data_IF_181715010329
#
_entry.id   IF_181715010329
#
_cell.length_a   1.000
_cell.length_b   1.000
_cell.length_c   1.000
_cell.angle_alpha   90.00
_cell.angle_beta   90.00
_cell.angle_gamma   90.00
#
_symmetry.space_group_name_H-M   'P 1'
#
loop_
_entity.id
_entity.type
_entity.pdbx_description
1 polymer ?
#
# COMPACT_ATOMS: atom_id res chain seq x y z
N UNK A 1 -6.55 -4.67 6.86
CA UNK A 1 -6.32 -5.60 7.96
C UNK A 1 -6.58 -7.14 6.88
N UNK A 2 -5.75 -7.74 6.94
CA UNK A 2 -5.48 -9.45 6.45
C UNK A 2 -4.16 -10.52 6.47
N UNK A 3 -4.04 -11.59 6.52
CA UNK A 3 -3.70 -12.22 7.22
C UNK A 3 -2.29 -12.53 5.74
N UNK A 4 -1.40 -12.60 5.38
CA UNK A 4 -0.44 -13.29 4.33
C UNK A 4 0.77 -14.02 4.68
N UNK A 5 0.87 -15.15 4.03
CA UNK A 5 2.66 -15.65 3.96
C UNK A 5 3.34 -15.02 3.32
N UNK A 6 2.72 -14.01 2.50
CA UNK A 6 4.35 -13.25 1.83
C UNK A 6 4.70 -11.87 3.07
N UNK A 7 4.97 -11.94 4.00
CA UNK A 7 5.45 -10.90 4.74
C UNK A 7 6.99 -10.44 4.51
N UNK A 8 7.67 -11.43 3.19
CA UNK A 8 9.40 -10.65 2.95
C UNK A 8 8.82 -9.51 2.01
N UNK A 9 7.58 -9.55 1.24
CA UNK A 9 7.35 -9.00 0.10
C UNK A 9 7.43 -7.35 0.37
N UNK A 10 7.94 -6.53 -0.03
CA UNK A 10 8.04 -5.25 -0.22
C UNK A 10 6.60 -4.48 -0.45
N UNK A 11 6.23 -3.60 0.25
CA UNK A 11 5.42 -2.52 -0.09
C UNK A 11 3.75 -3.11 -0.10
N UNK A 12 3.44 -4.52 1.13
CA UNK A 12 2.39 -4.43 1.22
C UNK A 12 1.40 -3.80 2.64
N UNK A 13 2.36 -2.91 3.05
CA UNK A 13 2.02 -2.31 3.72
C UNK A 13 1.85 -2.92 5.40
N UNK A 14 1.31 -2.37 6.15
CA UNK A 14 1.19 -3.19 7.28
C UNK A 14 -0.46 -3.81 7.41
N UNK A 15 -0.26 -4.77 7.32
CA UNK A 15 -1.35 -5.79 7.44
C UNK A 15 -2.35 -5.76 8.74
N UNK A 16 -1.51 -5.64 9.59
CA UNK A 16 -2.71 -5.64 11.06
C UNK A 16 -3.34 -4.29 11.12
N UNK A 17 -3.65 -3.58 10.04
CA UNK A 17 -4.24 -2.44 10.02
C UNK A 17 -4.81 -1.70 11.30
N UNK A 18 -5.54 -0.77 11.16
CA UNK A 18 -6.12 -0.06 12.25
C UNK A 18 -7.52 -0.35 13.15
N UNK A 19 -7.84 0.01 13.99
CA UNK A 19 -8.81 -0.03 15.05
C UNK A 19 -9.93 0.86 14.09
N UNK A 20 -9.43 1.77 13.76
CA UNK A 20 -10.59 2.54 13.08
C UNK A 20 -10.90 1.92 11.37
N UNK A 21 -9.86 0.75 10.60
CA UNK A 21 -10.33 0.32 9.84
C UNK A 21 -11.01 -0.92 10.20
N UNK A 22 -10.66 -1.47 11.90
CA UNK A 22 -12.14 -2.72 12.14
C UNK A 22 -13.52 -2.28 12.07
N UNK A 23 -13.47 -1.21 12.63
CA UNK A 23 -14.68 -0.95 12.91
C UNK A 23 -15.88 -0.59 11.96
N UNK A 24 -14.39 0.26 10.89
CA UNK A 24 -15.53 0.11 9.70
C UNK A 24 -16.01 -0.58 9.04
N UNK A 25 -15.27 -2.24 9.04
CA UNK A 25 -15.47 -3.09 8.60
C UNK A 25 -16.48 -3.58 9.38
N UNK A 26 -16.96 -3.70 10.67
CA UNK A 26 -18.03 -4.08 11.07
C UNK A 26 -19.39 -3.21 11.25
N UNK A 27 -19.38 -1.97 10.65
CA UNK A 27 -20.32 -1.13 10.37
C UNK A 27 -20.39 -1.11 9.10
N UNK A 28 -19.90 -1.71 8.12
CA UNK A 28 -20.16 -2.22 6.51
C UNK A 28 -20.77 -3.49 6.91
N UNK A 29 -20.05 -3.86 7.08
CA UNK A 29 -20.56 -5.74 7.16
C UNK A 29 -22.20 -5.76 7.82
N UNK A 30 -22.21 -5.33 8.83
CA UNK A 30 -23.61 -4.93 9.53
C UNK A 30 -24.89 -4.81 8.45
N UNK A 31 -24.26 -3.78 7.66
CA UNK A 31 -25.32 -3.16 6.77
C UNK A 31 -25.49 -4.09 5.38
N UNK A 32 -24.62 -4.73 5.39
CA UNK A 32 -24.52 -5.26 4.57
C UNK A 32 -25.37 -6.83 4.37
N UNK A 33 -25.34 -7.43 5.93
CA UNK A 33 -25.72 -8.41 6.27
C UNK A 33 -27.32 -7.69 6.70
N UNK A 34 -27.69 -7.20 7.04
CA UNK A 34 -29.34 -6.43 7.12
C UNK A 34 -29.90 -5.88 5.46
N UNK A 35 -29.64 -5.22 4.69
CA UNK A 35 -29.70 -5.37 3.38
C UNK A 35 -29.71 -6.58 2.49
N UNK A 36 -29.37 -7.66 2.56
CA UNK A 36 -28.85 -8.71 2.06
C UNK A 36 -27.75 -8.42 0.62
N UNK A 37 -27.25 -6.88 0.85
CA UNK A 37 -26.52 -6.54 -0.47
C UNK A 37 -24.99 -6.57 -0.27
N UNK A 38 -24.16 -6.71 -1.37
CA UNK A 38 -22.64 -6.59 -1.10
C UNK A 38 -22.23 -4.81 -0.90
N UNK A 39 -23.24 -4.17 -1.56
CA UNK A 39 -22.71 -2.84 -1.02
C UNK A 39 -23.56 -2.27 -0.14
N UNK A 40 -22.53 -1.65 0.95
CA UNK A 40 -23.47 -0.93 1.59
C UNK A 40 -22.35 0.42 2.25
N UNK A 41 -21.25 0.48 1.45
CA UNK A 41 -20.84 2.23 1.70
C UNK A 41 -20.31 2.53 0.03
N UNK A 42 -20.35 4.09 0.16
CA UNK A 42 -19.47 4.50 -1.01
C UNK A 42 -18.24 5.47 -0.84
N UNK A 43 -17.07 4.90 -1.02
CA UNK A 43 -15.75 5.49 -1.10
C UNK A 43 -15.73 6.58 -2.03
N UNK A 44 -14.97 7.96 -1.39
CA UNK A 44 -14.63 8.83 -2.21
C UNK A 44 -13.00 8.67 -2.33
N UNK A 45 -12.30 8.85 -3.28
CA UNK A 45 -10.74 8.64 -3.77
C UNK A 45 -10.13 9.51 -4.42
N UNK A 46 -9.20 10.56 -4.93
CA UNK A 46 -8.89 10.92 -5.90
C UNK A 46 -7.96 9.96 -6.18
N UNK A 47 -7.21 8.80 -5.77
CA UNK A 47 -6.36 7.61 -6.10
C UNK A 47 -6.79 6.37 -5.70
N UNK A 48 -7.35 5.40 -6.31
CA UNK A 48 -7.79 3.93 -5.25
C UNK A 48 -6.88 3.51 -5.11
N UNK A 49 -5.48 3.49 -5.98
CA UNK A 49 -4.03 2.27 -6.07
C UNK A 49 -3.16 3.19 -6.13
N UNK A 50 -2.76 3.87 -4.84
CA UNK A 50 -1.37 4.92 -4.94
C UNK A 50 -0.16 3.69 -4.39
N UNK A 51 0.33 3.29 -3.65
CA UNK A 51 1.12 2.32 -3.15
C UNK A 51 1.57 0.97 -3.73
N UNK A 52 0.28 0.30 -3.42
CA UNK A 52 0.76 -1.41 -3.36
C UNK A 52 -1.17 -1.88 -4.04
N UNK A 53 -0.80 -3.06 -4.75
CA UNK A 53 -1.80 -3.88 -5.71
C UNK A 53 -2.68 -4.42 -4.32
N UNK A 54 -2.27 -4.49 -2.73
CA UNK A 54 -3.06 -4.79 -1.70
C UNK A 54 -4.39 -4.16 -1.52
N UNK A 55 -4.15 -2.49 -2.02
CA UNK A 55 -5.31 -1.81 -2.02
C UNK A 55 -6.37 -1.80 -2.69
N UNK A 56 -6.66 -2.31 -3.97
CA UNK A 56 -7.71 -2.98 -4.38
C UNK A 56 -8.03 -4.37 -3.91
N UNK A 57 -7.22 -4.97 -3.14
CA UNK A 57 -8.04 -5.96 -2.55
C UNK A 57 -8.60 -5.69 -0.91
N UNK A 58 -8.02 -4.33 -0.41
CA UNK A 58 -8.92 -4.24 0.28
C UNK A 58 -10.25 -3.19 0.31
N UNK A 59 -10.33 -3.18 -1.23
CA UNK A 59 -11.49 -2.42 -1.54
C UNK A 59 -12.83 -3.09 -1.53
N UNK A 60 -12.38 -4.55 -2.48
CA UNK A 60 -12.97 -5.89 -2.47
C UNK A 60 -13.46 -6.12 -1.27
N UNK A 61 -12.59 -6.36 -0.16
CA UNK A 61 -13.02 -7.04 0.84
C UNK A 61 -13.85 -6.21 1.59
N UNK A 62 -14.02 -5.11 1.42
CA UNK A 62 -15.40 -3.94 1.88
C UNK A 62 -16.25 -4.09 1.25
N UNK A 63 -16.27 -4.17 -0.25
CA UNK A 63 -17.02 -3.70 -1.10
C UNK A 63 -18.09 -4.45 -1.83
N UNK A 64 -16.90 -6.08 -1.68
CA UNK A 64 -18.10 -7.30 -2.96
C UNK A 64 -16.75 -8.33 -2.01
N UNK A 65 -17.31 -8.55 -0.97
CA UNK A 65 -17.21 -9.93 -0.43
C UNK A 65 -18.16 -10.65 -0.53
N UNK A 66 -19.65 -11.42 -0.60
CA UNK A 66 -19.84 -12.09 -1.43
C UNK A 66 -19.40 -12.27 -2.51
N UNK A 67 -18.90 -11.24 -3.75
CA UNK A 67 -18.90 -11.81 -5.01
C UNK A 67 -17.17 -12.78 -4.87
N UNK A 68 -16.45 -12.16 -3.79
CA UNK A 68 -14.79 -12.49 -3.55
C UNK A 68 -15.31 -14.25 -3.08
N UNK A 69 -16.29 -14.26 -2.10
CA UNK A 69 -16.60 -15.66 -1.49
C UNK A 69 -16.74 -16.46 -2.97
N UNK A 70 -17.60 -15.99 -3.74
CA UNK A 70 -18.30 -17.08 -4.74
C UNK A 70 -17.46 -17.29 -5.51
N UNK A 71 -16.14 -16.52 -5.94
CA UNK A 71 -15.16 -16.43 -6.83
C UNK A 71 -13.57 -17.63 -5.97
N UNK A 72 -14.27 -18.03 -4.80
CA UNK A 72 -13.34 -18.94 -3.78
C UNK A 72 -12.80 -18.00 -2.88
N UNK A 73 -12.57 -16.54 -3.21
CA UNK A 73 -11.08 -15.79 -2.79
C UNK A 73 -11.59 -15.08 -1.19
N UNK A 74 -11.28 -16.36 -0.03
CA UNK A 74 -11.16 -15.69 1.47
C UNK A 74 -10.10 -14.83 2.06
N UNK A 75 -8.92 -14.95 1.39
CA UNK A 75 -8.00 -13.96 2.10
C UNK A 75 -7.26 -13.36 0.93
N UNK A 76 -5.87 -12.73 1.22
CA UNK A 76 -5.69 -12.10 0.72
C UNK A 76 -4.32 -12.80 -0.29
N UNK A 77 -4.21 -13.72 -0.06
CA UNK A 77 -2.93 -14.62 -0.49
C UNK A 77 -3.48 -15.60 -1.67
N UNK A 78 -5.08 -15.78 -1.53
CA UNK A 78 -5.92 -16.50 -2.63
C UNK A 78 -6.16 -15.44 -3.81
N UNK A 79 -6.72 -14.39 -3.10
CA UNK A 79 -6.41 -12.94 -4.26
C UNK A 79 -5.22 -12.94 -4.94
N UNK A 80 -4.05 -12.70 -4.12
CA UNK A 80 -2.92 -12.27 -4.80
C UNK A 80 -2.50 -13.38 -6.08
N UNK A 81 -2.91 -15.12 -5.72
CA UNK A 81 -2.64 -15.89 -6.56
C UNK A 81 -3.45 -15.81 -7.95
N UNK A 82 -4.29 -15.45 -7.80
CA UNK A 82 -5.36 -14.99 -9.22
C UNK A 82 -4.84 -14.03 -9.69
N UNK A 83 -4.92 -12.72 -8.59
CA UNK A 83 -4.73 -11.17 -9.68
C UNK A 83 -3.46 -10.88 -9.17
N UNK A 84 -2.68 -11.51 -8.35
CA UNK A 84 -1.03 -10.32 -8.70
C UNK A 84 -0.24 -11.42 -9.01
N UNK A 85 1.32 -10.84 -9.70
CA UNK A 85 2.19 -11.08 -9.91
C UNK A 85 3.75 -10.38 -9.29
N UNK A 86 4.19 -10.96 -8.75
CA UNK A 86 5.79 -10.81 -8.15
C UNK A 86 6.84 -10.83 -9.31
N UNK A 87 7.65 -9.60 -8.69
CA UNK A 87 8.44 -9.54 -9.27
C UNK A 87 9.75 -9.28 -8.76
N UNK A 88 10.71 -9.21 -9.01
CA UNK A 88 12.01 -9.23 -7.65
C UNK A 88 13.20 -8.22 -8.71
N UNK A 89 13.03 -7.18 -7.89
CA UNK A 89 13.79 -5.99 -8.77
C UNK A 89 14.82 -5.50 -7.89
N UNK A 90 15.87 -4.74 -8.67
CA UNK A 90 17.10 -4.05 -7.27
C UNK A 90 16.48 -3.02 -7.32
N UNK A 91 16.96 -2.54 -6.05
CA UNK A 91 16.28 -0.78 -5.73
C UNK A 91 17.70 -0.43 -4.78
N UNK A 92 18.10 0.39 -4.75
CA UNK A 92 18.76 0.96 -3.96
C UNK A 92 18.28 1.28 -2.37
N UNK A 93 18.89 0.49 -1.12
CA UNK A 93 18.58 1.34 0.25
C UNK A 93 19.10 2.38 0.51
N UNK A 94 19.12 2.83 1.59
CA UNK A 94 19.10 4.38 1.96
C UNK A 94 20.80 4.45 2.47
N UNK A 95 21.11 3.20 2.34
CA UNK A 95 22.31 2.93 2.58
C UNK A 95 23.29 3.33 1.22
N UNK A 96 23.12 3.75 0.07
CA UNK A 96 23.33 3.57 -1.19
C UNK A 96 23.42 2.24 -1.51
N UNK A 97 23.03 1.23 -1.26
CA UNK A 97 23.37 -0.41 -1.78
C UNK A 97 22.66 -0.58 -2.71
N UNK A 98 22.89 -1.29 -3.70
CA UNK A 98 22.02 -2.31 -4.45
C UNK A 98 20.99 -3.56 -3.75
N UNK A 99 19.87 -3.41 -3.70
CA UNK A 99 19.28 -4.57 -2.48
C UNK A 99 18.08 -5.10 -3.32
N UNK A 100 18.09 -6.22 -3.61
CA UNK A 100 17.24 -7.09 -4.03
C UNK A 100 16.15 -7.05 -3.35
N UNK A 101 14.87 -6.55 -4.23
CA UNK A 101 13.39 -6.56 -3.60
C UNK A 101 12.56 -7.35 -4.45
N UNK A 102 11.52 -7.72 -3.56
CA UNK A 102 10.39 -8.83 -4.09
C UNK A 102 9.60 -7.96 -3.69
N UNK A 103 8.45 -7.77 -5.01
CA UNK A 103 6.84 -6.99 -4.99
C UNK A 103 5.76 -7.52 -6.04
N UNK A 104 4.97 -7.17 -5.27
CA UNK A 104 3.96 -7.66 -6.41
C UNK A 104 3.60 -6.03 -7.34
N UNK A 105 4.13 -6.20 -8.18
CA UNK A 105 4.34 -5.38 -9.03
C UNK A 105 3.10 -5.25 -10.34
N UNK A 106 2.46 -6.31 -10.79
CA UNK A 106 1.79 -6.48 -11.95
C UNK A 106 0.34 -7.33 -11.31
N UNK A 107 -0.87 -6.31 -12.05
CA UNK A 107 -1.89 -7.70 -12.13
C UNK A 107 -2.17 -8.65 -13.09
N UNK A 108 -2.29 -9.55 -13.35
CA UNK A 108 -2.78 -10.77 -14.28
C UNK A 108 -4.17 -10.73 -13.99
N UNK A 109 -4.81 -11.14 -15.18
CA UNK A 109 -6.26 -11.38 -15.74
C UNK A 109 -6.85 -10.03 -15.69
N UNK A 110 -5.84 -9.00 -16.22
CA UNK A 110 -6.35 -7.45 -16.06
C UNK A 110 -7.94 -7.46 -16.63
N UNK A 111 -8.24 -8.00 -17.58
CA UNK A 111 -9.60 -7.55 -18.38
C UNK A 111 -10.74 -8.31 -17.01
N UNK A 112 -10.49 -9.31 -16.68
CA UNK A 112 -11.79 -10.05 -15.64
C UNK A 112 -11.51 -8.80 -14.40
N UNK A 113 -10.48 -8.44 -13.87
CA UNK A 113 -10.04 -7.54 -12.75
C UNK A 113 -10.71 -6.21 -13.01
N UNK A 114 -10.47 -5.60 -14.04
CA UNK A 114 -10.90 -4.72 -14.84
C UNK A 114 -13.16 -4.46 -14.44
N UNK A 115 -13.40 -5.29 -15.05
CA UNK A 115 -14.72 -5.81 -15.48
C UNK A 115 -15.10 -5.99 -13.53
N UNK A 116 -14.50 -6.47 -12.70
CA UNK A 116 -15.33 -6.74 -11.19
C UNK A 116 -14.24 -5.30 -10.64
N UNK A 117 -13.85 -4.37 -10.93
CA UNK A 117 -13.93 -3.14 -10.53
C UNK A 117 -14.59 -2.33 -10.95
N UNK A 118 -14.67 -2.31 -12.30
CA UNK A 118 -15.77 -1.66 -12.57
C UNK A 118 -17.77 -1.66 -12.70
N UNK A 119 -17.56 -2.43 -11.87
CA UNK A 119 -18.92 -3.13 -11.23
C UNK A 119 -19.53 -2.36 -9.68
N UNK A 120 -18.21 -1.75 -9.62
CA UNK A 120 -18.63 -1.23 -8.02
C UNK A 120 -17.52 0.67 -8.17
N UNK A 121 -17.41 0.81 -9.13
CA UNK A 121 -16.70 2.03 -9.82
C UNK A 121 -17.57 2.67 -10.81
N UNK A 122 -17.57 4.31 -10.11
CA UNK A 122 -17.61 5.27 -10.99
C UNK A 122 -16.56 6.21 -10.98
N UNK A 123 -15.43 6.20 -12.23
CA UNK A 123 -15.01 6.52 -12.52
C UNK A 123 -14.49 7.71 -13.83
N UNK A 124 -13.93 9.41 -12.86
CA UNK A 124 -14.10 10.46 -13.48
C UNK A 124 -13.16 10.85 -13.86
N UNK A 125 -12.13 10.71 -14.83
CA UNK A 125 -11.24 12.19 -15.00
C UNK A 125 -11.66 13.65 -15.22
N UNK A 126 -10.41 14.81 -14.81
CA UNK A 126 -10.59 15.67 -14.89
C UNK A 126 -11.33 16.62 -16.29
N UNK A 127 -11.02 15.89 -17.19
CA UNK A 127 -11.46 15.81 -18.73
C UNK A 127 -13.00 15.64 -18.93
N UNK A 128 -13.62 14.22 -17.98
CA UNK A 128 -15.12 14.41 -17.95
C UNK A 128 -15.96 15.37 -17.13
N UNK A 129 -14.90 15.58 -16.32
CA UNK A 129 -16.60 16.88 -15.28
C UNK A 129 -15.66 17.78 -15.96
N UNK A 130 -14.80 18.47 -16.77
CA UNK A 130 -14.65 19.88 -17.73
C UNK A 130 -13.90 20.68 -16.43
N UNK A 131 -12.80 20.18 -15.58
CA UNK A 131 -12.73 21.31 -14.78
C UNK A 131 -11.05 21.62 -15.50
N UNK A 132 -11.03 23.10 -15.77
CA UNK A 132 -9.06 23.32 -16.37
C UNK A 132 -8.57 22.93 -15.20
N UNK A 133 -7.54 22.73 -15.61
CA UNK A 133 -6.00 22.78 -14.50
C UNK A 133 -4.90 23.96 -15.16
N UNK A 134 -4.72 24.58 -14.10
CA UNK A 134 -4.08 24.85 -14.57
C UNK A 134 -2.23 24.68 -15.22
N UNK A 135 -1.82 25.28 -15.20
CA UNK A 135 -0.40 24.71 -16.38
C UNK A 135 0.56 24.87 -15.65
N UNK A 136 1.04 23.12 -15.80
CA UNK A 136 2.05 22.71 -14.97
C UNK A 136 3.64 23.25 -15.23
N UNK A 137 4.42 23.89 -14.71
CA UNK A 137 5.64 24.82 -14.61
C UNK A 137 6.52 24.17 -13.95
N UNK A 138 7.28 23.38 -14.31
CA UNK A 138 8.16 22.31 -12.79
C UNK A 138 9.42 22.85 -13.13
N UNK A 139 9.90 23.21 -12.45
CA UNK A 139 11.39 23.83 -12.45
C UNK A 139 12.04 23.09 -11.28
N UNK A 140 13.07 22.27 -11.61
CA UNK A 140 13.84 21.13 -10.49
C UNK A 140 15.09 22.40 -10.05
N UNK A 141 14.83 22.43 -9.32
CA UNK A 141 16.12 22.90 -7.88
C UNK A 141 17.08 22.27 -7.47
N UNK A 142 17.97 22.07 -7.86
CA UNK A 142 19.20 21.56 -7.15
C UNK A 142 19.78 22.25 -6.02
N UNK A 143 19.77 21.71 -4.56
CA UNK A 143 20.33 22.77 -3.74
C UNK A 143 21.19 21.48 -2.72
N UNK A 144 22.74 22.30 -2.77
CA UNK A 144 23.84 20.92 -2.19
C UNK A 144 23.49 21.19 -1.27
N UNK A 145 23.56 20.05 0.18
CA UNK A 145 22.96 19.61 1.49
C UNK A 145 24.33 20.95 2.08
N UNK A 146 23.80 21.87 3.34
CA UNK A 146 25.01 22.12 3.98
C UNK A 146 25.51 21.34 4.77
N UNK A 147 26.76 21.55 5.26
CA UNK A 147 27.88 20.83 5.78
C UNK A 147 26.97 19.52 7.05
N UNK A 148 26.12 20.37 7.84
CA UNK A 148 25.35 19.93 9.04
C UNK A 148 24.27 19.22 8.63
N UNK A 149 24.05 19.38 7.67
CA UNK A 149 22.95 18.16 6.93
C UNK A 149 23.91 17.10 6.04
N UNK A 150 24.81 17.16 5.80
CA UNK A 150 26.07 16.07 4.88
C UNK A 150 26.26 15.19 6.26
N UNK A 151 26.79 15.61 7.28
CA UNK A 151 26.91 14.90 8.85
C UNK A 151 25.67 14.15 9.30
N UNK A 152 24.45 14.50 9.52
CA UNK A 152 23.78 14.09 9.68
C UNK A 152 22.90 13.55 8.56
N UNK A 153 23.14 13.28 7.64
CA UNK A 153 23.03 12.12 6.20
C UNK A 153 23.66 11.00 6.99
N UNK A 154 25.54 11.44 6.83
CA UNK A 154 25.93 10.03 6.82
C UNK A 154 25.89 9.32 8.53
N UNK A 155 25.31 9.90 9.54
CA UNK A 155 24.98 9.56 10.69
C UNK A 155 23.64 8.49 10.67
N UNK A 156 22.52 8.97 9.73
CA UNK A 156 21.45 8.05 9.33
C UNK A 156 21.93 6.74 8.49
N UNK A 157 22.91 6.71 7.47
CA UNK A 157 23.12 5.81 6.95
C UNK A 157 24.28 5.28 7.84
N UNK A 158 24.61 5.22 8.90
CA UNK A 158 25.45 4.49 9.85
C UNK A 158 24.02 3.37 10.94
N UNK A 159 23.43 4.60 11.02
CA UNK A 159 21.64 3.91 11.60
C UNK A 159 21.24 2.49 11.10
N UNK A 160 21.19 3.45 9.47
CA UNK A 160 20.41 2.10 8.81
C UNK A 160 21.12 1.09 8.56
N UNK A 161 22.73 1.24 8.65
CA UNK A 161 23.56 -0.18 8.37
C UNK A 161 23.47 -1.03 9.91
N UNK A 162 23.43 -0.20 11.07
CA UNK A 162 23.76 -0.88 12.51
C UNK A 162 22.23 -1.31 13.09
N UNK A 163 21.65 -0.26 13.22
CA UNK A 163 20.16 -0.90 13.77
C UNK A 163 20.06 0.34 15.10
N UNK A 164 21.49 0.95 15.37
CA UNK A 164 21.76 1.32 16.55
C UNK A 164 21.52 3.19 16.49
N UNK A 165 20.45 3.25 17.40
CA UNK A 165 19.58 4.62 17.37
C UNK A 165 20.28 5.89 17.97
N UNK A 166 22.00 4.94 18.80
CA UNK A 166 22.46 6.14 19.38
C UNK A 166 23.61 7.03 18.22
N UNK A 167 23.78 6.45 17.38
CA UNK A 167 24.18 7.82 15.88
C UNK A 167 23.54 8.48 15.53
N UNK A 168 21.70 8.41 16.07
CA UNK A 168 21.06 9.61 15.39
C UNK A 168 21.02 10.52 16.66
N UNK A 169 21.62 10.23 18.11
CA UNK A 169 21.45 10.92 19.54
C UNK A 169 19.82 10.20 19.99
N UNK A 170 19.45 9.23 19.66
CA UNK A 170 18.43 8.68 20.26
C UNK A 170 18.83 7.43 21.68
N UNK A 171 17.85 6.79 22.45
CA UNK A 171 18.17 5.74 22.98
C UNK A 171 17.82 4.74 22.30
N UNK A 172 18.30 3.61 22.48
CA UNK A 172 18.93 2.07 21.78
C UNK A 172 17.14 1.89 21.31
N UNK A 173 17.31 0.93 20.30
CA UNK A 173 15.59 0.84 20.16
C UNK A 173 14.86 -0.27 20.82
N UNK A 174 13.61 -0.37 21.11
CA UNK A 174 13.31 -1.33 21.72
C UNK A 174 12.97 -2.17 20.65
N UNK A 175 12.95 -3.62 21.27
CA UNK A 175 12.93 -5.22 20.17
C UNK A 175 11.70 -5.05 19.12
N UNK A 176 10.84 -4.44 19.41
CA UNK A 176 9.30 -4.19 18.82
C UNK A 176 9.85 -2.72 17.81
N UNK A 177 10.67 -1.89 18.10
CA UNK A 177 11.17 -0.71 16.83
C UNK A 177 11.91 -1.31 16.17
N UNK A 178 12.94 -2.29 16.65
CA UNK A 178 13.94 -2.87 15.80
C UNK A 178 13.65 -4.02 14.88
N UNK A 179 12.57 -4.68 15.10
CA UNK A 179 11.12 -5.86 14.23
C UNK A 179 10.84 -4.97 13.03
N UNK A 180 10.32 -3.86 13.60
CA UNK A 180 9.54 -2.49 12.46
C UNK A 180 10.61 -2.57 11.63
N UNK A 181 12.06 -1.75 11.96
CA UNK A 181 13.06 -1.57 10.59
C UNK A 181 13.22 -2.75 10.02
N UNK A 182 13.17 -3.79 9.87
CA UNK A 182 13.95 -5.06 9.36
C UNK A 182 12.35 -5.37 8.22
N UNK A 183 11.27 -4.82 8.09
CA UNK A 183 10.53 -4.90 7.06
C UNK A 183 10.53 -3.78 6.31
#
# INVERSE_FOLDING_TARGET
>A
MFNTRHARVSGLGNPEGSTKAMNMLFAIRTIQERTGRDLGATFLSGTTISNSLTELYLLFKYLRPKEMERQGITCFDGWAAVYAKKSTDFEFSVTNQVVQKERFRYFIKVPELANFYAEITDYKTTEDVGVDRPELNEQLYHIPPTPQQEIFIQKLIKFAETGDATYIDREPLSEAEEKAQML
#
